data_IF_375822752866
#
_entry.id   IF_375822752866
#
_cell.length_a   1.000
_cell.length_b   1.000
_cell.length_c   1.000
_cell.angle_alpha   90.00
_cell.angle_beta   90.00
_cell.angle_gamma   90.00
#
_symmetry.space_group_name_H-M   'P 1'
#
loop_
_entity.id
_entity.type
_entity.pdbx_description
1 polymer ?
#
# COMPACT_ATOMS: atom_id res chain seq x y z
N UNK A 1 22.68 11.60 7.47
CA UNK A 1 22.24 10.00 6.61
C UNK A 1 22.42 9.97 5.69
N UNK A 2 23.46 8.84 5.23
CA UNK A 2 23.30 8.74 3.67
C UNK A 2 22.20 8.14 3.43
N UNK A 3 21.43 8.70 2.24
CA UNK A 3 20.37 8.22 1.50
C UNK A 3 20.58 7.08 0.70
N UNK A 4 19.81 5.62 1.59
CA UNK A 4 19.86 4.34 0.17
C UNK A 4 19.96 5.08 -0.96
N UNK A 5 20.75 4.06 -1.24
CA UNK A 5 20.93 3.57 -3.25
C UNK A 5 19.89 2.85 -3.51
N UNK A 6 18.98 3.81 -3.92
CA UNK A 6 17.13 3.26 -4.61
C UNK A 6 17.88 1.87 -5.74
N UNK A 7 19.12 1.80 -6.37
CA UNK A 7 19.69 1.13 -7.49
C UNK A 7 19.82 -0.44 -6.59
N UNK A 8 19.84 -0.19 -5.37
CA UNK A 8 20.43 -1.57 -4.75
C UNK A 8 19.08 -2.24 -4.04
N UNK A 9 17.61 -1.48 -3.96
CA UNK A 9 16.78 -2.03 -3.38
C UNK A 9 16.59 -3.47 -3.85
N UNK A 10 16.00 -4.46 -3.56
CA UNK A 10 15.59 -5.45 -3.77
C UNK A 10 14.30 -5.10 -5.10
N UNK A 11 14.21 -6.68 -6.15
CA UNK A 11 13.68 -6.35 -6.61
C UNK A 11 11.80 -6.37 -6.59
N UNK A 12 11.82 -7.09 -5.29
CA UNK A 12 10.53 -7.26 -4.71
C UNK A 12 10.05 -5.47 -4.47
N UNK A 13 11.48 -4.87 -3.39
CA UNK A 13 10.96 -3.42 -2.88
C UNK A 13 10.15 -2.81 -3.57
N UNK A 14 11.42 -3.04 -5.45
CA UNK A 14 10.53 -1.95 -6.46
C UNK A 14 9.61 -2.12 -6.98
N UNK A 15 9.13 -3.23 -6.75
CA UNK A 15 7.54 -3.69 -7.48
C UNK A 15 6.77 -3.51 -6.12
N UNK A 16 6.51 -3.34 -5.06
CA UNK A 16 5.97 -3.40 -4.51
C UNK A 16 5.66 -1.71 -3.78
N UNK A 17 6.52 -0.77 -4.12
CA UNK A 17 6.85 0.39 -4.69
C UNK A 17 5.96 1.08 -5.49
N UNK A 18 6.30 0.39 -6.61
CA UNK A 18 5.47 0.59 -7.82
C UNK A 18 3.92 0.40 -8.02
N UNK A 19 3.64 -0.67 -7.01
CA UNK A 19 2.10 -1.00 -7.02
C UNK A 19 1.57 -0.45 -5.94
N UNK A 20 2.56 0.18 -4.82
CA UNK A 20 2.20 1.36 -3.93
C UNK A 20 1.80 2.92 -4.41
N UNK A 21 2.41 3.23 -5.46
CA UNK A 21 2.18 4.40 -6.20
C UNK A 21 0.99 4.39 -6.85
N UNK A 22 0.79 3.24 -7.86
CA UNK A 22 -0.42 3.05 -8.85
C UNK A 22 -1.88 2.97 -7.80
N UNK A 23 -1.43 2.00 -6.85
CA UNK A 23 -2.58 2.35 -6.23
C UNK A 23 -2.66 3.07 -5.27
N UNK A 24 -2.29 4.17 -4.93
CA UNK A 24 -1.91 5.25 -4.40
C UNK A 24 -2.74 6.71 -4.72
N UNK A 25 -2.43 6.36 -6.11
CA UNK A 25 -3.51 7.55 -7.18
C UNK A 25 -4.67 7.32 -7.43
N UNK A 26 -4.77 6.01 -7.25
CA UNK A 26 -6.37 5.63 -8.19
C UNK A 26 -7.11 5.47 -6.35
N UNK A 27 -6.61 5.21 -5.79
CA UNK A 27 -7.58 5.22 -4.15
C UNK A 27 -7.20 6.65 -3.81
N UNK A 28 -6.69 7.62 -4.26
CA UNK A 28 -7.03 8.83 -4.01
C UNK A 28 -8.07 9.53 -5.11
N UNK A 29 -7.86 9.24 -6.56
CA UNK A 29 -8.59 9.53 -7.06
C UNK A 29 -9.89 9.10 -6.70
N UNK A 30 -10.44 8.08 -6.07
CA UNK A 30 -11.78 7.16 -5.99
C UNK A 30 -12.32 8.26 -4.51
N UNK A 31 -11.28 8.61 -3.68
CA UNK A 31 -12.01 9.49 -2.52
C UNK A 31 -12.20 10.88 -2.79
N UNK A 32 -11.41 11.27 -3.39
CA UNK A 32 -12.11 12.03 -4.37
C UNK A 32 -13.17 12.36 -5.15
N UNK A 33 -13.29 11.61 -5.76
CA UNK A 33 -14.55 11.71 -6.44
C UNK A 33 -16.00 11.15 -5.67
N UNK A 34 -15.94 10.20 -4.69
CA UNK A 34 -16.52 9.74 -3.92
C UNK A 34 -16.70 10.44 -2.68
N UNK A 35 -15.92 12.13 -2.52
CA UNK A 35 -16.28 12.72 -1.57
C UNK A 35 -15.83 12.58 0.14
N UNK A 36 -14.76 11.48 0.20
CA UNK A 36 -14.50 10.83 1.19
C UNK A 36 -13.60 11.29 1.74
N UNK A 37 -13.30 11.00 3.49
CA UNK A 37 -12.39 11.92 4.19
C UNK A 37 -11.11 11.20 3.90
N UNK A 38 -9.84 12.06 3.19
CA UNK A 38 -8.66 11.67 2.53
C UNK A 38 -7.71 11.36 3.74
N UNK A 39 -7.79 12.07 4.91
CA UNK A 39 -6.80 11.77 5.93
C UNK A 39 -7.32 10.18 6.84
N UNK A 40 -8.58 9.92 6.81
CA UNK A 40 -9.09 8.24 7.28
C UNK A 40 -8.64 7.19 5.74
N UNK A 41 -8.27 7.69 4.70
CA UNK A 41 -7.70 6.85 4.26
C UNK A 41 -6.26 6.61 3.74
N UNK A 42 -5.88 8.09 4.51
CA UNK A 42 -4.45 7.90 4.86
C UNK A 42 -4.04 6.81 6.37
N UNK A 43 -4.71 7.21 6.97
CA UNK A 43 -4.77 6.62 8.16
C UNK A 43 -4.85 5.02 8.36
N UNK A 44 -5.85 4.56 7.57
CA UNK A 44 -6.25 2.78 6.88
C UNK A 44 -4.90 2.55 5.82
N UNK A 45 -4.47 3.23 5.21
CA UNK A 45 -2.74 3.14 4.59
C UNK A 45 -1.60 2.50 5.44
N UNK A 46 -1.73 3.81 6.54
CA UNK A 46 -0.80 3.16 7.32
C UNK A 46 -0.99 2.12 8.14
N UNK A 47 -2.06 1.40 8.73
CA UNK A 47 -2.71 0.66 9.71
C UNK A 47 -2.53 -0.58 8.98
N UNK A 48 -3.09 -0.30 7.86
CA UNK A 48 -2.63 -1.67 6.81
C UNK A 48 -1.08 -2.62 7.01
N UNK A 49 -0.35 -1.24 6.42
CA UNK A 49 0.95 -1.20 6.45
C UNK A 49 1.93 -2.31 7.45
N UNK A 50 1.09 -1.35 8.63
CA UNK A 50 1.74 -1.54 9.78
C UNK A 50 1.48 -2.91 10.01
N UNK A 51 0.44 -3.54 10.08
CA UNK A 51 -0.38 -4.40 10.39
C UNK A 51 0.49 -5.71 9.09
N UNK A 52 0.85 -5.58 8.09
CA UNK A 52 1.17 -5.94 7.14
C UNK A 52 2.79 -6.76 7.87
N UNK A 53 3.34 -5.49 8.25
CA UNK A 53 4.53 -5.47 8.43
C UNK A 53 4.80 -6.47 9.59
N UNK A 54 3.95 -6.69 10.75
CA UNK A 54 4.21 -7.08 11.83
C UNK A 54 3.28 -8.81 11.53
N UNK A 55 2.79 -8.88 10.94
CA UNK A 55 2.25 -10.07 10.33
C UNK A 55 2.81 -11.38 9.41
N UNK A 56 3.21 -10.64 8.55
CA UNK A 56 3.70 -10.95 7.26
C UNK A 56 4.94 -10.64 6.42
N UNK A 57 5.65 -9.78 7.35
CA UNK A 57 7.14 -9.29 6.93
C UNK A 57 8.09 -10.58 6.60
N UNK A 58 7.87 -11.30 7.81
CA UNK A 58 9.01 -13.11 7.64
C UNK A 58 8.48 -13.29 6.69
N UNK A 59 7.44 -13.81 6.42
CA UNK A 59 7.14 -14.71 5.46
C UNK A 59 6.81 -14.30 3.88
N UNK A 60 7.25 -13.27 3.66
CA UNK A 60 7.61 -12.19 2.54
C UNK A 60 8.76 -12.54 1.85
N UNK A 61 8.34 -12.96 0.15
CA UNK A 61 9.43 -13.29 -0.53
C UNK A 61 10.30 -12.11 -0.86
N UNK A 62 10.89 -11.34 -0.21
CA UNK A 62 10.96 -10.26 -0.21
C UNK A 62 12.49 -10.21 -0.58
N UNK A 63 13.76 -11.31 -0.49
CA UNK A 63 14.66 -11.89 -1.36
C UNK A 63 14.88 -11.94 -2.50
N UNK A 64 13.57 -12.82 -2.92
CA UNK A 64 13.32 -13.42 -4.23
C UNK A 64 13.10 -12.33 -5.60
N UNK A 65 13.57 -12.49 -6.64
CA UNK A 65 13.62 -11.81 -7.90
C UNK A 65 12.76 -12.45 -8.91
N UNK A 66 11.94 -13.16 -8.47
CA UNK A 66 11.36 -14.25 -9.64
C UNK A 66 9.95 -12.97 -9.71
N UNK A 67 9.39 -13.58 -10.83
CA UNK A 67 7.92 -13.14 -11.54
C UNK A 67 7.02 -13.33 -10.44
N UNK A 68 6.32 -14.00 -9.79
CA UNK A 68 5.71 -14.53 -8.67
C UNK A 68 5.71 -13.69 -7.35
N UNK A 69 6.79 -13.41 -7.22
CA UNK A 69 7.45 -12.74 -6.21
C UNK A 69 6.95 -11.24 -6.72
N UNK A 70 7.48 -10.67 -7.39
CA UNK A 70 7.06 -9.24 -8.14
C UNK A 70 5.98 -9.17 -7.96
N UNK A 71 5.28 -9.90 -8.46
CA UNK A 71 3.66 -10.23 -8.58
C UNK A 71 2.80 -10.03 -7.21
N UNK A 72 3.40 -10.49 -6.56
CA UNK A 72 3.40 -10.31 -5.23
C UNK A 72 3.18 -9.08 -4.02
N UNK A 73 4.76 -8.76 -4.63
CA UNK A 73 4.59 -7.01 -4.04
C UNK A 73 4.06 -6.11 -4.79
N UNK A 74 4.00 -6.09 -6.00
CA UNK A 74 2.95 -5.31 -6.69
C UNK A 74 1.64 -5.04 -5.84
N UNK A 75 0.55 -6.37 -6.15
CA UNK A 75 -0.26 -6.83 -5.63
C UNK A 75 -0.85 -6.59 -3.88
N UNK A 76 0.55 -6.49 -2.71
CA UNK A 76 0.39 -6.15 -1.64
C UNK A 76 0.56 -4.72 -1.86
N UNK A 77 1.71 -3.64 -2.37
CA UNK A 77 1.96 -1.86 -2.28
C UNK A 77 0.06 -1.92 -2.94
N UNK A 78 -0.22 -2.52 -4.46
CA UNK A 78 -1.42 -2.04 -4.60
C UNK A 78 -2.89 -2.09 -3.53
N UNK A 79 -2.33 -3.27 -2.71
CA UNK A 79 -3.38 -3.41 -1.40
C UNK A 79 -3.76 -2.34 -0.42
N UNK A 80 -2.38 -1.88 -0.28
CA UNK A 80 -2.91 -0.95 1.08
C UNK A 80 -3.68 0.42 0.45
N UNK A 81 -3.46 0.90 0.10
CA UNK A 81 -4.12 2.17 -0.28
C UNK A 81 -5.82 1.32 -0.12
N UNK A 82 -6.27 0.89 -0.68
CA UNK A 82 -7.64 0.39 -1.20
C UNK A 82 -8.07 -0.04 0.38
N UNK A 83 -7.31 -0.81 1.16
CA UNK A 83 -8.01 -0.74 2.98
C UNK A 83 -7.99 0.42 3.45
N UNK A 84 -7.43 2.00 3.44
CA UNK A 84 -7.56 3.25 3.37
C UNK A 84 -8.84 3.34 2.83
N UNK A 85 -9.17 3.29 1.63
CA UNK A 85 -10.71 3.91 0.87
C UNK A 85 -11.67 3.20 1.43
N UNK A 86 -11.13 1.94 1.89
CA UNK A 86 -12.44 0.81 2.37
C UNK A 86 -12.80 1.41 3.45
N UNK A 87 -11.86 2.05 4.90
CA UNK A 87 -11.99 2.95 6.43
C UNK A 87 -12.58 3.87 6.26
N UNK A 88 -11.91 4.72 5.03
CA UNK A 88 -12.84 5.85 5.01
C UNK A 88 -14.26 6.12 4.10
N UNK A 89 -14.79 4.54 3.46
CA UNK A 89 -16.09 4.28 3.21
C UNK A 89 -16.92 3.65 4.33
N UNK A 90 -16.25 3.47 5.35
CA UNK A 90 -16.81 2.77 6.54
C UNK A 90 -16.96 4.09 7.70
N UNK A 91 -16.08 4.57 7.52
CA UNK A 91 -16.27 6.03 8.72
C UNK A 91 -17.51 6.96 8.29
N UNK A 92 -18.08 6.94 6.74
CA UNK A 92 -18.42 8.22 5.93
C UNK A 92 -19.62 7.11 6.42
N UNK A 93 -20.12 6.05 6.03
CA UNK A 93 -21.43 5.32 6.33
C UNK A 93 -21.38 5.14 7.67
N UNK A 94 -20.77 5.23 8.70
CA UNK A 94 -21.15 5.25 10.02
C UNK A 94 -21.08 6.88 10.72
N UNK A 95 -20.33 7.57 10.28
CA UNK A 95 -21.18 8.85 10.66
C UNK A 95 -21.76 9.98 9.12
N UNK A 96 -22.71 9.41 9.06
CA UNK A 96 -23.90 10.64 8.02
C UNK A 96 -24.07 11.82 7.65
#
# INVERSE_FOLDING_TARGET
>A
MKLPDLRKLPAFAKAQAWGLAVGFALAWLAVDKLHLNFWAMLLGLFASWIGWEFLFARSAPSTRTDIPAMAYGIATGFAFPWIGVALAGLLDYLHP
#
